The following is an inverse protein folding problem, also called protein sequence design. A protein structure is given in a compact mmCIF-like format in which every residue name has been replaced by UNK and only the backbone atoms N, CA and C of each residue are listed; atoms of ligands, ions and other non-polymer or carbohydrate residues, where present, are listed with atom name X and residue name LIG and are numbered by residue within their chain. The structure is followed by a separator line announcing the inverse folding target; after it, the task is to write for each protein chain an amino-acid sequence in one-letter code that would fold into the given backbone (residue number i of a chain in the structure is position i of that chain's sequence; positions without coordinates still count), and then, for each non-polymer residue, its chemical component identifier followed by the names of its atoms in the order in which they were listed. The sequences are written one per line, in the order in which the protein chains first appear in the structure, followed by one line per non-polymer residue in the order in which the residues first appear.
data_IF_616872809090
#
_entry.id   IF_616872809090
#
_cell.length_a   1.000
_cell.length_b   1.000
_cell.length_c   1.000
_cell.angle_alpha   90.00
_cell.angle_beta   90.00
_cell.angle_gamma   90.00
#
_symmetry.space_group_name_H-M   'P 1'
#
loop_
_entity.id
_entity.type
_entity.pdbx_description
1 polymer ?
#
# COMPACT_ATOMS: atom_id res chain seq x y z
N UNK A 1 -32.36 5.14 65.86
CA UNK A 1 -31.54 6.18 66.11
C UNK A 1 -30.66 5.80 64.38
N UNK A 2 -30.51 6.40 63.65
CA UNK A 2 -31.32 7.39 63.04
C UNK A 2 -31.43 7.19 61.20
N UNK A 3 -31.62 7.74 60.65
CA UNK A 3 -32.11 9.37 60.10
C UNK A 3 -32.85 8.86 58.32
N UNK A 4 -33.81 9.44 58.00
CA UNK A 4 -34.79 8.89 56.59
C UNK A 4 -33.72 10.60 55.93
N UNK A 5 -33.66 10.37 54.50
CA UNK A 5 -33.84 11.70 53.62
C UNK A 5 -32.43 11.79 53.01
N UNK A 6 -32.54 11.21 51.85
CA UNK A 6 -32.57 12.17 50.87
C UNK A 6 -32.76 12.02 49.13
N UNK A 7 -34.28 12.24 48.82
CA UNK A 7 -34.25 12.08 47.65
C UNK A 7 -33.70 12.84 46.59
N UNK A 8 -32.65 12.51 45.72
CA UNK A 8 -32.04 13.29 44.45
C UNK A 8 -32.58 12.92 43.25
N UNK A 9 -33.95 13.82 42.77
CA UNK A 9 -34.16 13.99 41.47
C UNK A 9 -32.71 14.42 40.60
N UNK A 10 -32.07 13.44 39.56
CA UNK A 10 -31.29 13.92 38.62
C UNK A 10 -32.19 14.19 37.57
N UNK A 11 -32.40 15.26 37.06
CA UNK A 11 -32.93 15.93 36.08
C UNK A 11 -31.76 15.78 35.02
N UNK A 12 -32.14 15.29 33.61
CA UNK A 12 -30.95 14.38 32.54
C UNK A 12 -30.01 15.81 32.13
N UNK A 13 -28.69 15.39 31.26
CA UNK A 13 -28.34 15.64 30.09
C UNK A 13 -27.79 14.52 29.46
N UNK A 14 -28.60 13.58 29.20
CA UNK A 14 -27.96 12.57 28.06
C UNK A 14 -26.77 13.82 26.82
N UNK A 15 -25.57 13.35 27.33
CA UNK A 15 -24.55 13.66 26.58
C UNK A 15 -24.47 12.29 26.02
N UNK A 16 -24.63 12.23 24.58
CA UNK A 16 -24.59 11.22 23.53
C UNK A 16 -23.09 11.84 23.14
N UNK A 17 -22.24 11.24 23.96
CA UNK A 17 -20.77 11.37 23.45
C UNK A 17 -20.40 9.90 21.99
N UNK A 18 -21.19 10.65 20.77
CA UNK A 18 -20.65 9.33 19.88
C UNK A 18 -19.52 9.99 19.36
N UNK A 19 -18.36 9.02 20.03
CA UNK A 19 -17.58 9.28 19.81
C UNK A 19 -17.35 7.93 18.93
N UNK A 20 -17.72 8.28 16.94
CA UNK A 20 -17.41 7.03 15.92
C UNK A 20 -16.13 6.37 16.79
N UNK A 21 -15.92 5.65 17.15
CA UNK A 21 -14.94 4.84 17.04
C UNK A 21 -15.09 4.03 16.04
N UNK A 22 -14.68 4.44 14.70
CA UNK A 22 -14.38 3.62 13.29
C UNK A 22 -13.32 2.59 14.05
N UNK A 23 -13.99 1.56 14.12
CA UNK A 23 -13.43 0.44 14.55
C UNK A 23 -13.51 -0.43 13.17
N UNK A 24 -12.32 0.17 12.55
CA UNK A 24 -12.11 -0.54 11.41
C UNK A 24 -12.02 -1.91 11.14
N UNK A 25 -12.80 -2.75 10.21
CA UNK A 25 -12.77 -3.85 10.20
C UNK A 25 -11.60 -5.30 10.83
N UNK A 26 -11.69 -5.67 11.66
CA UNK A 26 -10.87 -6.72 11.74
C UNK A 26 -10.76 -7.46 10.79
N UNK A 27 -9.56 -7.18 9.50
CA UNK A 27 -9.93 -8.15 8.56
C UNK A 27 -9.95 -9.46 8.62
N UNK A 28 -10.55 -10.41 9.02
CA UNK A 28 -10.16 -11.95 9.09
C UNK A 28 -9.66 -12.25 7.62
N UNK A 29 -8.15 -11.91 7.28
CA UNK A 29 -7.79 -12.17 6.13
C UNK A 29 -7.56 -13.67 5.75
N UNK A 30 -7.97 -14.86 5.49
CA UNK A 30 -7.52 -15.85 5.28
C UNK A 30 -6.43 -16.34 4.86
N UNK A 31 -5.22 -16.68 5.39
CA UNK A 31 -3.42 -16.98 5.35
C UNK A 31 -3.80 -17.41 3.74
N UNK A 32 -3.47 -16.21 3.17
CA UNK A 32 -2.70 -16.70 1.27
C UNK A 32 -3.56 -15.58 0.74
N UNK A 33 -4.61 -14.85 1.44
CA UNK A 33 -5.37 -13.32 0.94
C UNK A 33 -4.38 -12.67 0.18
N UNK A 34 -4.41 -11.69 -0.53
CA UNK A 34 -4.53 -10.12 -0.44
C UNK A 34 -5.16 -9.66 0.50
N UNK A 35 -4.39 -8.52 0.69
CA UNK A 35 -5.10 -7.28 1.97
C UNK A 35 -5.77 -6.95 1.06
N UNK A 36 -6.91 -5.85 1.37
CA UNK A 36 -7.28 -4.94 0.60
C UNK A 36 -6.56 -3.12 0.27
N UNK A 37 -7.03 -2.94 -0.59
CA UNK A 37 -6.72 -1.98 -1.18
C UNK A 37 -6.44 -0.78 -0.35
N UNK A 38 -5.31 -0.17 -0.21
CA UNK A 38 -4.89 0.88 0.60
C UNK A 38 -4.06 1.55 0.06
N UNK A 39 -3.92 3.48 0.60
CA UNK A 39 -3.01 4.41 0.04
C UNK A 39 -1.61 3.93 0.20
N UNK A 40 -0.86 4.10 -0.57
CA UNK A 40 0.97 3.96 -0.23
C UNK A 40 1.57 5.03 0.39
N UNK A 41 2.30 4.59 1.59
CA UNK A 41 3.27 4.90 2.43
C UNK A 41 4.40 5.73 2.06
N UNK A 42 4.78 6.55 2.83
CA UNK A 42 6.11 7.22 2.20
C UNK A 42 7.29 6.28 2.10
N UNK A 43 7.30 5.26 3.17
CA UNK A 43 8.35 3.95 2.96
C UNK A 43 8.05 3.36 2.40
N UNK A 44 6.87 3.08 1.57
CA UNK A 44 6.63 2.10 0.33
C UNK A 44 6.78 2.22 -1.10
N UNK A 45 6.51 4.08 -0.78
CA UNK A 45 6.86 4.34 -2.08
C UNK A 45 8.61 4.78 -2.23
N UNK A 46 9.57 5.08 -1.13
CA UNK A 46 11.02 4.31 -1.41
C UNK A 46 10.94 3.17 -1.69
N UNK A 47 10.44 2.22 -1.39
CA UNK A 47 10.48 1.25 -0.94
C UNK A 47 10.55 0.50 -2.96
N UNK A 48 9.24 0.98 -3.44
CA UNK A 48 9.08 0.88 -4.45
C UNK A 48 9.93 0.91 -5.73
N UNK A 49 10.48 2.92 -5.33
CA UNK A 49 10.81 3.74 -6.07
C UNK A 49 12.30 3.30 -6.45
N UNK A 50 12.86 2.46 -5.19
CA UNK A 50 14.91 1.97 -4.98
C UNK A 50 14.59 0.67 -5.86
N UNK A 51 13.88 -0.19 -5.03
CA UNK A 51 13.34 -1.43 -6.15
C UNK A 51 13.58 -1.25 -7.41
N UNK A 52 12.70 -0.47 -8.01
CA UNK A 52 12.16 -0.11 -9.78
C UNK A 52 13.81 0.42 -10.28
N UNK A 53 15.03 1.71 -9.59
CA UNK A 53 15.70 1.64 -10.05
C UNK A 53 16.89 0.90 -10.34
N UNK A 54 16.48 -0.26 -9.49
CA UNK A 54 18.06 -1.48 -10.00
C UNK A 54 17.72 -2.61 -10.45
N UNK A 55 17.59 -2.45 -12.12
CA UNK A 55 17.45 -3.55 -12.95
C UNK A 55 18.13 -4.69 -12.70
N UNK A 56 19.44 -5.07 -11.50
CA UNK A 56 19.52 -5.84 -11.21
C UNK A 56 18.35 -6.60 -10.04
N UNK A 57 17.56 -6.44 -9.82
CA UNK A 57 16.32 -6.79 -8.79
C UNK A 57 14.99 -7.44 -9.53
N UNK A 58 15.39 -7.20 -11.27
CA UNK A 58 14.34 -7.59 -11.77
C UNK A 58 14.39 -8.98 -11.93
N UNK A 59 13.61 -9.74 -12.02
CA UNK A 59 13.43 -11.01 -12.60
C UNK A 59 13.35 -11.44 -14.23
N UNK A 60 14.11 -12.09 -14.32
CA UNK A 60 15.04 -12.29 -16.53
C UNK A 60 13.52 -12.50 -16.86
N UNK A 61 12.71 -12.80 -16.60
CA UNK A 61 11.29 -12.86 -17.36
C UNK A 61 10.18 -11.38 -17.21
N UNK A 62 11.00 -10.15 -16.19
CA UNK A 62 10.35 -8.56 -16.64
C UNK A 62 11.46 -7.64 -17.23
N UNK A 63 10.49 -8.03 -18.43
CA UNK A 63 11.35 -7.18 -19.44
C UNK A 63 10.74 -5.49 -19.50
N UNK A 64 9.17 -5.18 -19.32
CA UNK A 64 8.75 -4.01 -19.31
C UNK A 64 9.36 -2.89 -18.27
N UNK A 65 9.39 -1.85 -18.45
CA UNK A 65 10.08 -0.15 -17.98
C UNK A 65 9.54 0.34 -17.66
N UNK A 66 8.95 0.87 -16.65
CA UNK A 66 7.84 2.26 -16.73
C UNK A 66 8.72 2.98 -15.15
N UNK A 67 8.43 4.36 -15.61
CA UNK A 67 8.83 5.48 -14.63
C UNK A 67 7.46 6.07 -14.05
N UNK A 68 7.43 6.45 -12.54
CA UNK A 68 6.20 6.48 -12.16
C UNK A 68 5.98 8.45 -11.98
N UNK A 69 4.89 8.70 -12.10
CA UNK A 69 4.08 10.13 -11.67
C UNK A 69 3.38 9.76 -10.88
N UNK A 70 3.07 9.00 -10.29
CA UNK A 70 1.78 8.73 -9.32
C UNK A 70 1.66 7.55 -8.78
N UNK A 71 1.44 7.00 -7.30
CA UNK A 71 1.34 6.30 -6.50
C UNK A 71 0.12 6.09 -6.29
N UNK A 72 -0.75 5.39 -6.16
CA UNK A 72 -2.50 4.96 -6.00
C UNK A 72 -2.55 4.28 -4.33
N UNK A 73 -2.34 2.71 -4.63
CA UNK A 73 -2.87 1.85 -4.05
C UNK A 73 -1.40 1.13 -3.94
N UNK A 74 -1.86 0.74 -2.98
CA UNK A 74 -0.77 -1.18 -2.31
C UNK A 74 -1.78 -2.31 -1.99
N UNK A 75 -1.75 -3.64 -2.32
CA UNK A 75 -2.45 -4.34 -1.80
C UNK A 75 -0.90 -5.63 -1.37
N UNK A 76 -1.31 -6.55 -0.21
CA UNK A 76 0.47 -7.21 0.48
C UNK A 76 -0.55 -8.54 0.46
N UNK A 77 0.47 -9.52 0.28
CA UNK A 77 -0.16 -11.04 1.15
C UNK A 77 1.87 -11.61 1.65
N UNK A 78 1.04 -11.55 2.38
CA UNK A 78 2.57 -12.61 3.23
C UNK A 78 2.07 -14.33 3.31
N UNK A 79 3.02 -14.65 2.28
CA UNK A 79 3.22 -16.55 1.77
C UNK A 79 4.64 -16.61 1.97
N UNK A 80 5.06 -17.59 1.80
CA UNK A 80 6.09 -18.51 1.85
C UNK A 80 7.59 -17.53 2.67
N UNK A 81 6.88 -16.94 3.54
CA UNK A 81 8.11 -16.58 4.94
C UNK A 81 8.50 -15.07 4.27
N UNK A 82 7.82 -14.36 3.19
CA UNK A 82 8.01 -12.98 2.45
C UNK A 82 6.90 -12.61 1.93
N UNK A 83 6.28 -11.23 1.81
CA UNK A 83 5.87 -10.59 1.65
C UNK A 83 5.58 -10.19 -0.05
N UNK A 84 4.59 -10.31 -0.75
CA UNK A 84 4.47 -9.76 -2.23
C UNK A 84 3.49 -8.79 -1.79
N UNK A 85 4.48 -7.67 -2.54
CA UNK A 85 3.75 -6.21 -3.11
C UNK A 85 2.85 -6.30 -3.87
N UNK A 86 1.57 -5.76 -4.30
CA UNK A 86 1.19 -5.20 -5.53
C UNK A 86 1.33 -3.90 -5.48
N UNK A 87 1.59 -2.90 -6.01
CA UNK A 87 1.78 -1.45 -6.33
C UNK A 87 0.65 -0.63 -7.58
N UNK A 88 -0.20 -0.46 -7.21
CA UNK A 88 -0.95 0.43 -8.51
C UNK A 88 -0.47 2.06 -8.70
N UNK A 89 0.46 1.98 -9.54
CA UNK A 89 1.06 3.63 -10.34
C UNK A 89 0.49 4.02 -11.29
N UNK A 90 0.38 5.47 -11.96
CA UNK A 90 0.85 6.00 -12.82
C UNK A 90 2.15 5.86 -13.44
N UNK A 91 1.86 6.35 -14.62
CA UNK A 91 3.31 5.95 -15.43
C UNK A 91 3.40 6.24 -16.68
N UNK A 92 4.81 5.91 -17.21
CA UNK A 92 4.55 5.61 -18.91
C UNK A 92 5.96 4.75 -19.18
N UNK A 93 6.08 3.95 -20.01
CA UNK A 93 6.79 3.16 -20.58
C UNK A 93 8.29 4.22 -20.68
N UNK A 94 9.15 3.46 -20.61
CA UNK A 94 10.79 4.08 -20.51
C UNK A 94 11.34 2.96 -21.53
N UNK A 95 12.48 3.28 -21.90
CA UNK A 95 13.49 2.28 -23.28
C UNK A 95 14.63 1.94 -21.99
N UNK A 96 15.11 2.85 -21.73
CA UNK A 96 16.27 3.45 -20.77
C UNK A 96 16.22 3.12 -19.32
N UNK A 97 17.24 2.33 -18.62
CA UNK A 97 17.56 1.52 -16.88
C UNK A 97 17.55 3.63 -16.41
N UNK A 98 17.93 4.37 -17.17
CA UNK A 98 18.36 5.98 -16.61
C UNK A 98 17.40 6.56 -16.31
N UNK A 99 15.89 6.06 -16.93
CA UNK A 99 14.51 6.95 -16.69
C UNK A 99 13.62 6.22 -15.59
N UNK A 100 13.90 5.30 -15.10
CA UNK A 100 13.57 4.36 -14.20
C UNK A 100 13.43 4.90 -12.58
N UNK A 101 12.12 5.10 -12.02
CA UNK A 101 11.95 5.58 -10.82
C UNK A 101 10.63 6.55 -11.23
N UNK A 102 11.18 7.71 -10.29
CA UNK A 102 10.17 8.71 -10.76
C UNK A 102 10.64 9.13 -12.15
N UNK A 103 9.56 9.56 -12.90
CA UNK A 103 9.21 10.27 -14.56
C UNK A 103 10.26 11.45 -13.84
N UNK A 104 10.93 11.94 -14.85
CA UNK A 104 11.45 13.14 -15.31
C UNK A 104 10.56 14.11 -15.96
N UNK A 105 10.41 15.22 -15.40
CA UNK A 105 9.44 16.32 -15.79
C UNK A 105 9.39 16.52 -17.71
N UNK A 106 8.37 16.20 -18.01
CA UNK A 106 8.30 16.01 -19.38
C UNK A 106 8.36 15.45 -20.11
N UNK A 107 9.07 13.75 -19.37
CA UNK A 107 9.05 12.23 -20.07
C UNK A 107 8.06 11.60 -20.34
N UNK A 108 7.19 12.34 -19.79
CA UNK A 108 5.75 11.30 -19.57
C UNK A 108 4.23 12.31 -19.72
N UNK A 109 4.25 12.07 -21.47
CA UNK A 109 3.49 12.81 -22.13
C UNK A 109 1.66 12.41 -21.96
N UNK A 110 1.89 11.15 -21.66
CA UNK A 110 0.64 9.99 -21.15
C UNK A 110 0.80 9.36 -20.20
N UNK A 111 -0.17 9.19 -19.37
CA UNK A 111 0.03 8.43 -18.02
C UNK A 111 -0.65 7.08 -18.34
N UNK A 112 -0.55 5.81 -17.91
CA UNK A 112 -1.57 4.59 -18.04
C UNK A 112 -0.97 4.08 -16.78
N UNK A 113 -1.93 3.69 -16.09
CA UNK A 113 -2.24 2.86 -14.92
C UNK A 113 -1.13 1.38 -14.82
N UNK A 114 -0.64 1.11 -14.00
CA UNK A 114 0.53 -0.31 -13.58
C UNK A 114 0.52 -0.56 -12.69
N UNK A 115 0.10 -2.27 -12.71
CA UNK A 115 0.27 -2.59 -11.68
C UNK A 115 1.87 -3.19 -11.67
N UNK A 116 2.81 -3.08 -10.20
CA UNK A 116 3.93 -3.49 -9.99
C UNK A 116 4.12 -4.39 -9.12
N UNK A 117 4.64 -5.65 -9.28
CA UNK A 117 4.53 -6.23 -8.42
C UNK A 117 6.28 -6.78 -7.72
N UNK A 118 6.41 -6.36 -6.53
CA UNK A 118 7.52 -6.99 -5.34
C UNK A 118 7.05 -7.93 -4.38
N UNK A 119 8.13 -8.81 -4.67
CA UNK A 119 8.60 -9.95 -3.72
C UNK A 119 9.55 -9.39 -3.13
N UNK A 120 9.36 -9.52 -1.41
CA UNK A 120 9.96 -9.31 -0.12
C UNK A 120 10.32 -10.61 1.24
N UNK A 121 11.68 -10.95 0.87
CA UNK A 121 11.38 -12.04 1.93
C UNK A 121 13.02 -11.49 3.03
N UNK A 122 12.53 -10.95 4.55
CA UNK A 122 13.98 -10.26 5.06
C UNK A 122 14.61 -10.98 5.28
N UNK A 123 14.46 -12.22 5.81
CA UNK A 123 15.27 -14.02 6.74
C UNK A 123 16.69 -13.77 5.12
N UNK A 124 16.31 -13.33 4.00
CA UNK A 124 16.96 -13.83 2.87
C UNK A 124 17.42 -12.60 2.29
N UNK A 125 17.01 -11.41 2.66
CA UNK A 125 16.97 -10.52 2.33
C UNK A 125 17.34 -10.08 0.77
N UNK A 126 16.14 -11.53 0.59
CA UNK A 126 15.71 -10.98 -1.09
C UNK A 126 14.73 -10.16 -1.47
N UNK A 127 14.99 -9.20 -2.37
CA UNK A 127 13.80 -8.54 -3.07
C UNK A 127 14.16 -9.11 -4.58
N UNK A 128 12.61 -9.20 -5.22
CA UNK A 128 12.77 -9.04 -6.30
C UNK A 128 11.27 -8.30 -7.13
N UNK A 129 11.70 -7.48 -8.45
CA UNK A 129 10.29 -6.89 -8.66
C UNK A 129 10.14 -8.02 -9.73
N UNK A 130 8.96 -8.41 -9.37
CA UNK A 130 8.37 -10.01 -10.17
C UNK A 130 7.27 -10.23 -11.84
N UNK A 131 6.98 -8.60 -11.40
CA UNK A 131 5.84 -7.97 -12.79
C UNK A 131 5.91 -6.96 -12.52
N UNK A 132 5.65 -6.11 -13.83
CA UNK A 132 4.82 -5.00 -14.30
C UNK A 132 3.86 -5.19 -15.48
N UNK A 133 2.79 -4.64 -15.05
CA UNK A 133 1.92 -4.56 -16.30
C UNK A 133 0.96 -3.73 -15.98
N UNK A 134 0.28 -3.02 -17.25
CA UNK A 134 -0.98 -2.36 -17.72
C UNK A 134 -1.76 -2.70 -17.31
N UNK A 135 -2.41 -1.93 -16.89
CA UNK A 135 -4.02 -2.14 -16.00
C UNK A 135 -4.77 -1.54 -17.23
N UNK A 136 -5.72 -2.57 -17.77
CA UNK A 136 -6.30 -1.78 -18.91
C UNK A 136 -7.53 -2.17 -18.54
#
# INVERSE_FOLDING_TARGET
MMSFRTAALFAGLALTSSAAQEQQPVHDLGLNAYDQARDVTLNEVAFLTTTACHPSLYNADVTSRVCFTEFTTVTTQTSGGGTYYKFQVKGCPVDTEKQLGYCREGACSTTSLYEVAIYSQPRTSAVFLTSIKEVV
#
